data_IF_592136199732
#
_entry.id   IF_592136199732
#
_cell.length_a   1.000
_cell.length_b   1.000
_cell.length_c   1.000
_cell.angle_alpha   90.00
_cell.angle_beta   90.00
_cell.angle_gamma   90.00
#
_symmetry.space_group_name_H-M   'P 1'
#
loop_
_entity.id
_entity.type
_entity.pdbx_description
1 polymer ?
#
# COMPACT_ATOMS: atom_id res chain seq x y z
N UNK A 1 -8.48 -48.16 -2.91
CA UNK A 1 -9.57 -47.67 -2.35
C UNK A 1 -9.21 -47.07 -1.05
N UNK A 2 -9.77 -45.80 -1.30
CA UNK A 2 -9.49 -44.20 0.17
C UNK A 2 -10.81 -44.65 0.72
N UNK A 3 -10.78 -44.52 2.13
CA UNK A 3 -12.03 -44.57 2.90
C UNK A 3 -12.10 -42.86 3.52
N UNK A 4 -13.47 -42.57 3.17
CA UNK A 4 -13.90 -41.20 3.81
C UNK A 4 -14.18 -41.35 5.62
N UNK A 5 -13.31 -40.60 6.19
CA UNK A 5 -13.95 -40.93 7.33
C UNK A 5 -13.82 -39.12 8.11
N UNK A 6 -14.57 -38.39 7.28
CA UNK A 6 -15.43 -37.36 8.49
C UNK A 6 -16.74 -36.65 7.56
N UNK A 7 -17.90 -35.93 8.12
CA UNK A 7 -18.72 -34.68 7.08
C UNK A 7 -18.62 -33.81 8.21
N UNK A 8 -18.23 -32.75 7.33
CA UNK A 8 -18.41 -31.28 8.27
C UNK A 8 -19.73 -31.08 8.16
N UNK A 9 -20.90 -30.53 9.66
CA UNK A 9 -22.02 -30.82 9.96
C UNK A 9 -22.12 -29.37 9.21
N UNK A 10 -22.08 -28.96 8.85
CA UNK A 10 -22.24 -27.72 8.24
C UNK A 10 -22.18 -27.31 6.44
N UNK A 11 -21.89 -27.93 6.04
CA UNK A 11 -21.30 -27.93 4.25
C UNK A 11 -21.30 -29.57 3.87
N UNK A 12 -22.42 -30.26 3.53
CA UNK A 12 -22.58 -31.61 2.69
C UNK A 12 -21.25 -31.67 2.01
N UNK A 13 -20.28 -31.65 2.23
CA UNK A 13 -19.16 -32.06 1.34
C UNK A 13 -17.67 -32.81 2.14
N UNK A 14 -16.97 -33.59 1.10
CA UNK A 14 -15.79 -34.27 1.37
C UNK A 14 -14.68 -33.53 1.03
N UNK A 15 -13.78 -33.51 2.55
CA UNK A 15 -12.66 -32.94 1.75
C UNK A 15 -11.46 -33.85 2.11
N UNK A 16 -10.12 -33.76 1.02
CA UNK A 16 -9.26 -34.31 1.39
C UNK A 16 -8.37 -33.86 2.00
N UNK A 17 -7.41 -34.34 2.68
CA UNK A 17 -6.99 -33.90 4.06
C UNK A 17 -5.68 -32.85 4.32
N UNK A 18 -5.60 -32.30 2.83
CA UNK A 18 -4.17 -31.37 2.85
C UNK A 18 -4.32 -30.23 2.57
N UNK A 19 -5.14 -29.04 2.94
CA UNK A 19 -5.53 -27.70 2.80
C UNK A 19 -5.89 -27.29 4.46
N UNK A 20 -5.13 -26.84 5.36
CA UNK A 20 -5.67 -25.62 6.50
C UNK A 20 -5.42 -24.50 5.77
N UNK A 21 -6.33 -24.10 5.51
CA UNK A 21 -6.85 -22.71 5.61
C UNK A 21 -8.35 -21.94 4.88
N UNK A 22 -9.54 -22.48 5.44
CA UNK A 22 -10.53 -22.36 4.83
C UNK A 22 -10.57 -20.51 5.83
N UNK A 23 -10.99 -19.70 4.43
CA UNK A 23 -11.16 -18.14 4.89
C UNK A 23 -12.55 -18.15 4.55
N UNK A 24 -12.97 -17.18 5.48
CA UNK A 24 -14.39 -17.45 5.62
C UNK A 24 -14.52 -15.63 7.15
N UNK A 25 -14.55 -14.33 6.29
CA UNK A 25 -15.53 -13.49 6.97
C UNK A 25 -15.67 -13.04 8.49
N UNK A 26 -15.31 -12.26 9.04
CA UNK A 26 -15.13 -11.76 10.36
C UNK A 26 -16.63 -11.75 11.61
N UNK A 27 -15.95 -11.83 12.70
CA UNK A 27 -16.86 -11.47 13.78
C UNK A 27 -15.89 -11.95 15.25
N UNK A 28 -16.17 -10.91 16.01
CA UNK A 28 -15.50 -11.66 17.28
C UNK A 28 -16.34 -12.35 17.80
N UNK A 29 -15.96 -13.27 18.45
CA UNK A 29 -17.06 -13.99 19.71
C UNK A 29 -16.22 -14.14 21.15
N UNK A 30 -16.07 -13.47 21.75
CA UNK A 30 -15.80 -13.55 23.22
C UNK A 30 -17.17 -14.81 23.08
N UNK A 31 -17.39 -16.33 24.30
CA UNK A 31 -17.84 -16.81 24.34
C UNK A 31 -18.07 -18.13 25.01
N UNK A 32 -18.08 -18.27 26.47
CA UNK A 32 -18.06 -19.05 27.68
C UNK A 32 -18.23 -20.72 26.95
N UNK A 33 -17.41 -21.25 27.61
CA UNK A 33 -17.48 -22.83 27.57
C UNK A 33 -17.22 -23.54 28.93
N UNK A 34 -18.22 -23.78 29.83
CA UNK A 34 -18.61 -24.18 31.02
C UNK A 34 -18.84 -26.00 30.91
N UNK A 35 -18.45 -27.13 30.68
CA UNK A 35 -18.83 -27.95 31.13
C UNK A 35 -18.02 -29.27 31.89
N UNK A 36 -18.67 -29.72 33.07
CA UNK A 36 -18.39 -30.48 34.05
C UNK A 36 -17.83 -31.45 33.74
N UNK A 37 -16.82 -32.08 34.58
CA UNK A 37 -16.95 -33.33 35.10
C UNK A 37 -15.96 -34.37 34.62
N UNK A 38 -14.85 -34.66 34.80
CA UNK A 38 -14.04 -36.25 35.39
C UNK A 38 -13.25 -35.59 36.36
N UNK A 39 -13.75 -36.94 37.85
CA UNK A 39 -12.44 -36.74 38.63
C UNK A 39 -11.45 -37.25 38.33
N UNK A 40 -10.20 -37.38 38.02
CA UNK A 40 -9.26 -38.19 38.48
C UNK A 40 -7.96 -37.42 39.87
N UNK A 41 -7.83 -38.33 40.92
CA UNK A 41 -7.30 -38.27 42.46
C UNK A 41 -5.74 -38.69 42.00
N UNK A 42 -4.87 -37.67 41.83
CA UNK A 42 -3.38 -37.45 43.25
C UNK A 42 -2.72 -36.69 42.49
N UNK A 43 -2.27 -35.78 43.06
CA UNK A 43 -1.17 -35.21 42.84
C UNK A 43 -1.06 -33.90 43.69
N UNK A 44 -0.69 -33.94 45.09
CA UNK A 44 -0.55 -32.59 46.44
C UNK A 44 0.63 -32.60 45.95
N UNK A 45 1.01 -31.97 44.78
CA UNK A 45 2.53 -30.96 44.84
C UNK A 45 2.43 -29.69 45.48
N UNK A 46 2.84 -28.96 45.87
CA UNK A 46 2.83 -27.40 46.03
C UNK A 46 2.81 -26.93 44.51
N UNK A 47 1.94 -26.26 44.35
CA UNK A 47 1.97 -25.38 43.48
C UNK A 47 3.02 -24.43 43.30
N UNK A 48 4.18 -24.54 42.32
CA UNK A 48 4.78 -23.16 42.70
C UNK A 48 3.95 -21.57 41.92
N UNK A 49 3.75 -20.87 43.24
CA UNK A 49 3.03 -19.50 42.95
C UNK A 49 4.02 -18.99 41.71
N UNK A 50 3.36 -18.74 40.84
CA UNK A 50 4.05 -18.38 39.66
C UNK A 50 3.90 -16.50 39.75
N UNK A 51 4.68 -15.94 40.58
CA UNK A 51 4.83 -15.07 41.02
C UNK A 51 4.44 -13.71 39.37
N UNK A 52 3.32 -13.21 39.17
CA UNK A 52 3.17 -12.79 37.90
C UNK A 52 3.98 -11.64 37.58
N UNK A 53 4.93 -11.30 38.14
CA UNK A 53 6.06 -9.98 38.43
C UNK A 53 7.02 -10.19 37.34
N UNK A 54 7.23 -9.23 36.48
CA UNK A 54 8.01 -8.84 35.67
C UNK A 54 8.03 -8.61 33.89
N UNK A 55 6.95 -9.27 33.42
CA UNK A 55 6.77 -8.57 31.60
C UNK A 55 6.34 -7.51 31.23
N UNK A 56 5.12 -6.86 32.31
CA UNK A 56 4.61 -5.87 32.20
C UNK A 56 5.51 -4.74 31.66
N UNK A 57 6.71 -4.04 32.13
CA UNK A 57 7.51 -3.30 32.00
C UNK A 57 7.55 -3.05 30.29
N UNK A 58 8.59 -4.37 30.10
CA UNK A 58 8.30 -4.77 28.44
C UNK A 58 7.44 -4.17 27.49
N UNK A 59 6.31 -4.59 28.04
CA UNK A 59 5.57 -4.53 26.86
C UNK A 59 4.99 -2.72 26.46
N UNK A 60 5.32 -2.12 27.79
CA UNK A 60 4.88 -0.47 27.37
C UNK A 60 5.68 0.40 26.44
N UNK A 61 7.48 -0.07 27.22
CA UNK A 61 8.73 0.31 26.11
C UNK A 61 8.24 0.01 25.06
N UNK A 62 7.91 -1.12 24.23
CA UNK A 62 7.70 -1.71 22.99
C UNK A 62 6.91 -0.91 22.33
N UNK A 63 5.94 -0.66 23.19
CA UNK A 63 4.53 0.22 22.11
C UNK A 63 4.83 1.74 22.07
N UNK A 64 5.43 2.11 23.22
CA UNK A 64 5.70 3.43 22.46
C UNK A 64 7.21 3.99 21.86
N UNK A 65 8.00 3.01 21.76
CA UNK A 65 8.78 3.29 20.43
C UNK A 65 8.01 2.74 19.27
N UNK A 66 6.98 1.84 19.12
CA UNK A 66 6.67 1.59 17.49
C UNK A 66 5.44 3.10 17.61
N UNK A 67 4.88 3.58 18.43
CA UNK A 67 4.24 4.69 17.92
C UNK A 67 5.08 6.03 17.69
N UNK A 68 6.72 6.27 18.44
CA UNK A 68 7.49 6.74 18.11
C UNK A 68 8.12 6.66 16.54
N UNK A 69 8.20 5.40 16.42
CA UNK A 69 8.85 4.86 14.88
C UNK A 69 7.75 5.53 13.94
N UNK A 70 6.77 5.94 14.32
CA UNK A 70 5.52 5.99 12.99
C UNK A 70 5.57 7.48 13.56
N UNK A 71 5.55 8.37 14.42
CA UNK A 71 5.65 9.64 14.17
C UNK A 71 6.99 9.69 13.49
N UNK A 72 7.89 9.36 13.31
CA UNK A 72 9.29 9.82 12.73
C UNK A 72 8.97 9.53 11.35
N UNK A 73 8.28 8.14 10.91
CA UNK A 73 8.59 8.07 9.38
C UNK A 73 7.45 9.00 8.78
N UNK A 74 6.24 9.57 9.65
CA UNK A 74 5.06 10.23 9.51
C UNK A 74 6.04 12.02 9.01
N UNK A 75 6.67 11.94 10.11
CA UNK A 75 7.84 13.58 10.06
C UNK A 75 8.75 13.77 8.98
N UNK A 76 9.34 12.17 8.78
CA UNK A 76 10.04 12.47 7.33
C UNK A 76 9.59 12.27 6.09
N UNK A 77 8.38 12.17 6.16
CA UNK A 77 7.85 11.87 4.92
C UNK A 77 6.74 13.75 4.37
N UNK A 78 6.52 14.04 5.66
CA UNK A 78 6.00 15.61 5.72
C UNK A 78 7.29 16.33 5.16
N UNK A 79 8.42 16.35 5.88
CA UNK A 79 9.25 17.03 5.48
C UNK A 79 9.89 16.48 3.89
N UNK A 80 9.74 15.37 3.82
CA UNK A 80 10.51 15.09 2.65
C UNK A 80 9.59 16.19 1.49
N UNK A 81 8.34 15.79 1.31
CA UNK A 81 6.94 16.08 0.69
C UNK A 81 7.32 17.76 0.53
N UNK A 82 7.66 18.46 1.94
CA UNK A 82 7.28 20.09 1.31
C UNK A 82 8.67 19.88 0.52
N UNK A 83 9.86 19.71 0.76
CA UNK A 83 11.15 20.10 0.44
C UNK A 83 11.03 19.58 -0.92
N UNK A 84 10.61 18.14 -1.47
CA UNK A 84 10.69 18.07 -2.67
C UNK A 84 9.64 18.86 -4.05
N UNK A 85 8.91 19.49 -3.16
CA UNK A 85 7.75 20.15 -3.87
C UNK A 85 8.03 21.80 -3.91
N UNK A 86 8.16 22.21 -2.64
CA UNK A 86 8.68 23.90 -1.81
C UNK A 86 9.75 24.38 -2.16
N UNK A 87 10.94 23.53 -3.08
CA UNK A 87 12.44 24.31 -2.83
C UNK A 87 13.14 24.42 -4.35
N UNK A 88 13.23 23.16 -4.70
CA UNK A 88 14.10 23.38 -5.83
C UNK A 88 13.10 22.36 -6.99
N UNK A 89 13.18 22.53 -8.14
CA UNK A 89 12.29 21.58 -9.10
C UNK A 89 14.02 20.12 -9.43
N UNK A 90 14.57 20.12 -8.94
CA UNK A 90 15.38 19.17 -8.77
C UNK A 90 15.54 18.45 -7.24
N UNK A 91 14.68 19.12 -6.25
CA UNK A 91 14.52 18.57 -4.85
C UNK A 91 14.14 16.95 -4.71
N UNK A 92 12.91 17.04 -5.47
CA UNK A 92 11.96 15.72 -5.68
C UNK A 92 13.64 14.16 -6.28
N UNK A 93 14.13 14.46 -7.29
CA UNK A 93 15.37 13.26 -7.83
C UNK A 93 15.71 12.69 -6.53
N UNK A 94 16.09 13.54 -5.09
CA UNK A 94 17.40 13.39 -4.25
C UNK A 94 16.22 12.89 -3.23
N UNK A 95 15.58 13.83 -2.36
CA UNK A 95 15.03 13.77 -1.19
C UNK A 95 14.41 13.03 -1.30
N UNK A 96 13.12 12.38 -2.39
CA UNK A 96 12.99 10.92 -1.85
C UNK A 96 13.11 10.05 -1.69
N UNK A 97 13.92 9.48 -3.09
CA UNK A 97 15.00 8.19 -2.87
C UNK A 97 15.92 7.93 -1.28
N UNK A 98 16.51 9.38 -1.02
CA UNK A 98 17.52 9.33 0.38
C UNK A 98 16.13 9.05 1.41
N UNK A 99 15.23 9.81 1.52
CA UNK A 99 14.53 9.59 2.63
C UNK A 99 14.03 7.97 2.75
N UNK A 100 13.70 7.59 1.66
CA UNK A 100 12.59 6.10 1.41
C UNK A 100 14.13 4.92 2.20
N UNK A 101 15.17 5.42 1.36
CA UNK A 101 16.43 4.29 1.89
C UNK A 101 16.43 4.44 3.27
N UNK A 102 16.59 5.95 3.75
CA UNK A 102 17.33 6.23 5.57
C UNK A 102 15.89 5.63 6.62
N UNK A 103 14.88 5.84 5.47
CA UNK A 103 13.33 5.60 6.90
C UNK A 103 13.63 4.01 6.89
N UNK A 104 13.94 3.21 5.56
CA UNK A 104 14.02 1.42 5.68
C UNK A 104 15.30 1.24 6.40
N UNK A 105 16.71 1.86 6.58
CA UNK A 105 17.43 1.80 6.90
C UNK A 105 17.52 2.00 8.43
N UNK A 106 16.78 2.77 8.98
CA UNK A 106 16.18 3.44 10.51
C UNK A 106 15.52 2.16 10.78
N UNK A 107 14.31 2.14 10.61
CA UNK A 107 13.46 0.81 10.67
C UNK A 107 14.04 -0.12 10.57
N UNK A 108 14.79 -1.04 9.50
CA UNK A 108 15.66 -1.97 9.78
C UNK A 108 16.81 -2.30 11.06
N UNK A 109 17.00 -1.30 11.43
CA UNK A 109 17.86 -0.88 12.47
C UNK A 109 16.97 -1.40 13.58
N UNK A 110 16.15 -1.08 13.94
CA UNK A 110 14.98 -1.06 15.54
C UNK A 110 14.18 -2.34 14.97
N UNK A 111 14.35 -3.11 14.70
CA UNK A 111 14.38 -4.44 14.45
C UNK A 111 13.54 -4.98 13.26
N UNK A 112 12.61 -4.23 12.61
CA UNK A 112 12.06 -4.72 11.22
C UNK A 112 12.48 -5.86 10.43
N UNK A 113 11.74 -6.91 10.35
CA UNK A 113 11.65 -8.15 9.31
C UNK A 113 12.11 -7.52 8.01
N UNK A 114 12.62 -8.16 7.08
CA UNK A 114 12.61 -8.14 5.47
C UNK A 114 10.78 -8.95 5.02
N UNK A 115 10.47 -9.00 5.44
CA UNK A 115 9.09 -9.95 5.45
C UNK A 115 7.90 -8.60 6.14
N UNK A 116 8.04 -8.35 6.83
CA UNK A 116 7.19 -7.13 7.86
C UNK A 116 7.12 -6.02 6.31
N UNK A 117 8.70 -6.18 5.92
CA UNK A 117 8.62 -4.86 5.15
C UNK A 117 8.34 -5.21 3.96
N UNK A 118 7.97 -6.40 3.29
CA UNK A 118 7.57 -6.92 2.46
C UNK A 118 8.36 -6.73 0.87
N UNK A 119 10.37 -7.25 1.32
CA UNK A 119 10.74 -7.42 0.52
C UNK A 119 11.54 -9.17 0.89
N UNK A 120 10.82 -9.77 1.75
CA UNK A 120 11.03 -11.03 1.63
C UNK A 120 10.77 -12.07 0.95
N UNK A 121 11.88 -13.05 0.78
CA UNK A 121 12.37 -13.79 -0.91
C UNK A 121 10.54 -14.50 -0.85
N UNK A 122 10.13 -15.16 0.11
CA UNK A 122 8.91 -16.12 0.05
C UNK A 122 7.82 -15.98 -0.64
N UNK A 123 7.76 -14.30 -1.05
CA UNK A 123 6.32 -14.21 -1.51
C UNK A 123 6.64 -13.58 -2.64
N UNK A 124 8.06 -13.53 -3.25
CA UNK A 124 8.50 -13.58 -4.86
C UNK A 124 7.32 -14.02 -5.54
N UNK A 125 7.27 -15.31 -5.69
CA UNK A 125 6.14 -15.94 -6.56
C UNK A 125 4.94 -15.28 -6.45
N UNK A 126 3.97 -14.64 -5.70
CA UNK A 126 2.97 -14.38 -5.16
C UNK A 126 3.45 -12.84 -5.55
N UNK A 127 4.16 -12.52 -5.60
CA UNK A 127 4.65 -10.98 -5.73
C UNK A 127 4.02 -10.56 -6.92
N UNK A 128 5.22 -11.84 -7.87
CA UNK A 128 5.40 -11.92 -9.46
C UNK A 128 3.42 -12.11 -10.14
N UNK A 129 2.84 -12.79 -9.45
CA UNK A 129 1.10 -13.12 -10.09
C UNK A 129 0.25 -11.43 -9.82
N UNK A 130 0.43 -11.23 -9.06
CA UNK A 130 -0.39 -10.14 -8.40
C UNK A 130 -0.17 -8.91 -9.03
N UNK A 131 1.61 -8.87 -9.40
CA UNK A 131 2.23 -7.76 -10.15
C UNK A 131 1.95 -7.80 -12.07
N UNK A 132 1.80 -9.16 -12.53
CA UNK A 132 1.14 -9.27 -13.85
C UNK A 132 -0.29 -8.83 -14.00
N UNK A 133 -1.12 -9.53 -12.86
CA UNK A 133 -2.90 -9.47 -13.25
C UNK A 133 -2.94 -7.97 -12.54
N UNK A 134 -1.97 -6.74 -12.27
CA UNK A 134 -2.13 -5.71 -12.19
C UNK A 134 -1.51 -4.95 -12.72
N UNK A 135 -0.72 -5.25 -13.71
CA UNK A 135 -0.55 -4.43 -15.13
C UNK A 135 -1.33 -4.97 -16.52
N UNK A 136 -1.78 -5.87 -16.28
CA UNK A 136 -2.79 -6.69 -17.31
C UNK A 136 -4.01 -5.54 -17.44
N UNK A 137 -4.68 -5.60 -15.70
CA UNK A 137 -5.63 -4.78 -15.35
C UNK A 137 -5.44 -3.55 -15.84
N UNK A 138 -4.56 -2.74 -15.91
CA UNK A 138 -4.01 -0.89 -15.53
C UNK A 138 -4.02 -1.28 -17.03
N UNK A 139 -3.43 -1.69 -17.89
CA UNK A 139 -3.36 -1.44 -19.29
C UNK A 139 -4.59 -1.78 -20.02
N UNK A 140 -5.37 -2.76 -19.72
CA UNK A 140 -6.97 -2.39 -20.24
C UNK A 140 -7.78 -1.43 -19.91
N UNK A 141 -7.64 -0.90 -18.51
CA UNK A 141 -8.72 0.12 -17.97
C UNK A 141 -8.17 1.27 -19.26
N UNK A 142 -6.45 1.94 -19.04
CA UNK A 142 -5.84 2.81 -20.30
C UNK A 142 -6.05 2.62 -21.84
N UNK A 143 -6.16 1.42 -22.15
CA UNK A 143 -6.47 1.16 -23.29
C UNK A 143 -7.81 1.26 -23.78
N UNK A 144 -8.94 0.55 -22.66
CA UNK A 144 -10.56 1.54 -23.38
C UNK A 144 -11.02 2.98 -23.16
N UNK A 145 -10.09 3.52 -22.12
CA UNK A 145 -9.83 5.22 -22.11
C UNK A 145 -9.22 5.88 -23.06
N UNK A 146 -8.37 4.79 -23.71
CA UNK A 146 -8.12 5.27 -25.30
C UNK A 146 -8.90 5.05 -26.34
N UNK A 147 -9.33 4.15 -26.23
CA UNK A 147 -10.49 3.76 -27.78
C UNK A 147 -11.46 4.79 -27.43
N UNK A 148 -12.15 4.85 -26.47
CA UNK A 148 -13.20 6.43 -26.42
C UNK A 148 -12.70 7.31 -26.47
N UNK A 149 -13.17 8.30 -27.22
CA UNK A 149 -13.02 9.53 -27.45
C UNK A 149 -13.85 10.56 -26.23
N UNK A 150 -14.49 10.09 -25.79
CA UNK A 150 -15.27 11.35 -24.41
C UNK A 150 -13.98 11.00 -23.26
N UNK A 151 -13.24 10.32 -22.98
CA UNK A 151 -11.77 10.46 -21.84
C UNK A 151 -10.71 10.69 -22.48
N UNK A 152 -10.75 10.53 -23.93
CA UNK A 152 -9.17 11.10 -24.67
C UNK A 152 -8.33 12.45 -23.81
N UNK A 153 -9.26 13.55 -23.99
CA UNK A 153 -8.87 15.04 -22.90
C UNK A 153 -8.22 14.70 -21.57
N UNK A 154 -8.47 13.63 -21.30
CA UNK A 154 -7.95 13.58 -19.94
C UNK A 154 -7.05 12.84 -20.02
N UNK A 155 -6.68 12.29 -21.10
CA UNK A 155 -4.73 11.97 -20.98
C UNK A 155 -3.87 13.12 -21.96
N UNK A 156 -4.42 14.42 -22.09
CA UNK A 156 -3.91 15.58 -22.44
C UNK A 156 -3.49 16.22 -21.33
N UNK A 157 -2.09 15.87 -20.65
CA UNK A 157 -1.97 16.67 -19.82
C UNK A 157 -0.07 17.27 -20.66
N UNK A 158 -0.16 18.57 -19.95
CA UNK A 158 1.02 19.39 -20.00
C UNK A 158 2.33 19.00 -20.35
N UNK A 159 2.92 18.04 -19.08
CA UNK A 159 3.70 17.93 -18.21
C UNK A 159 4.38 16.67 -19.24
N UNK A 160 3.20 16.15 -20.33
CA UNK A 160 3.78 14.97 -20.94
C UNK A 160 3.42 15.27 -22.25
N UNK A 161 3.55 16.78 -23.07
CA UNK A 161 4.03 16.81 -24.27
C UNK A 161 5.22 16.65 -24.58
N UNK A 162 5.99 15.70 -24.45
CA UNK A 162 7.38 15.12 -25.24
C UNK A 162 7.65 14.36 -25.97
N UNK A 163 8.72 14.31 -26.76
CA UNK A 163 9.43 13.31 -27.54
C UNK A 163 9.04 11.53 -27.13
N UNK A 164 8.58 10.77 -28.13
CA UNK A 164 8.52 9.21 -27.99
C UNK A 164 9.95 8.54 -26.83
N UNK A 165 10.83 9.20 -27.43
CA UNK A 165 12.19 9.06 -26.45
C UNK A 165 12.22 9.57 -25.31
N UNK A 166 11.62 10.77 -24.88
CA UNK A 166 11.58 11.07 -23.56
C UNK A 166 10.28 10.34 -22.88
N UNK A 167 9.73 10.04 -23.37
CA UNK A 167 8.43 9.67 -22.66
C UNK A 167 8.74 8.23 -22.38
N UNK A 168 9.69 7.61 -23.27
CA UNK A 168 10.40 5.75 -23.01
C UNK A 168 11.19 6.01 -21.60
N UNK A 169 12.04 7.23 -21.90
CA UNK A 169 13.22 7.52 -21.00
C UNK A 169 12.59 7.78 -19.31
N UNK A 170 11.49 8.59 -19.37
CA UNK A 170 10.53 8.69 -17.99
C UNK A 170 9.56 7.49 -17.61
N UNK A 171 8.35 6.77 -18.46
CA UNK A 171 8.17 5.77 -17.84
C UNK A 171 9.66 4.36 -17.53
N UNK A 172 10.28 3.94 -18.19
CA UNK A 172 10.95 2.88 -17.33
C UNK A 172 12.13 3.52 -16.83
N UNK A 173 12.80 4.47 -16.75
CA UNK A 173 13.68 5.02 -15.95
C UNK A 173 13.18 5.72 -14.57
N UNK A 174 13.30 6.99 -14.97
CA UNK A 174 12.64 7.60 -14.58
C UNK A 174 11.50 7.69 -12.81
N UNK A 175 10.56 7.34 -13.78
CA UNK A 175 9.55 7.36 -12.89
C UNK A 175 9.51 5.60 -11.85
N UNK A 176 10.07 4.79 -12.34
CA UNK A 176 10.55 3.47 -10.91
C UNK A 176 11.21 4.32 -10.66
N UNK A 177 12.27 5.08 -10.78
CA UNK A 177 14.43 4.73 -10.05
C UNK A 177 13.27 6.09 -9.00
N UNK A 178 12.42 7.42 -9.05
CA UNK A 178 12.52 8.56 -8.49
C UNK A 178 11.38 8.22 -7.65
N UNK A 179 10.00 7.74 -8.46
CA UNK A 179 9.01 8.25 -7.84
C UNK A 179 8.59 6.38 -7.00
N UNK A 180 8.28 5.50 -8.11
CA UNK A 180 7.57 4.38 -8.01
C UNK A 180 8.25 3.28 -6.73
N UNK A 181 9.61 3.26 -6.75
CA UNK A 181 10.08 2.48 -5.94
C UNK A 181 10.68 3.08 -4.34
N UNK A 182 10.99 4.18 -4.65
CA UNK A 182 11.07 5.01 -3.09
C UNK A 182 9.56 5.24 -2.68
N UNK A 183 8.47 5.89 -3.03
CA UNK A 183 7.23 6.22 -2.77
C UNK A 183 7.21 4.10 -2.01
N UNK A 184 6.52 3.23 -3.09
CA UNK A 184 6.26 2.32 -2.04
C UNK A 184 7.30 1.38 -1.41
N UNK A 185 8.38 1.80 -1.00
CA UNK A 185 8.87 1.05 -0.18
C UNK A 185 9.29 2.01 1.15
N UNK A 186 8.47 3.65 0.95
CA UNK A 186 8.72 4.32 2.04
C UNK A 186 6.42 4.22 2.88
N UNK A 187 6.01 3.90 2.49
CA UNK A 187 4.48 3.78 2.09
C UNK A 187 4.29 2.50 2.73
N UNK A 188 4.69 1.71 1.54
CA UNK A 188 3.91 -0.09 1.81
C UNK A 188 5.14 -0.98 2.53
N UNK A 189 6.27 -0.49 2.51
CA UNK A 189 7.32 -1.05 3.09
C UNK A 189 7.60 -0.62 3.93
N UNK A 190 7.79 0.92 4.77
CA UNK A 190 8.31 1.49 5.79
C UNK A 190 7.15 1.70 7.02
N UNK A 191 6.21 2.33 6.26
CA UNK A 191 5.17 3.27 6.97
C UNK A 191 4.01 1.79 7.31
N UNK A 192 3.82 0.82 6.44
CA UNK A 192 2.80 0.32 6.55
C UNK A 192 3.44 -0.70 7.57
N UNK A 193 4.61 -1.59 7.22
CA UNK A 193 5.50 -2.28 8.60
C UNK A 193 5.26 -1.70 9.72
N UNK A 194 5.42 -0.51 10.11
CA UNK A 194 5.55 -0.25 11.56
C UNK A 194 3.89 0.22 11.84
N UNK A 195 3.18 0.55 11.08
CA UNK A 195 1.95 0.71 11.79
C UNK A 195 1.47 -0.38 11.99
N UNK A 196 1.57 -1.63 11.02
CA UNK A 196 0.91 -3.12 11.24
C UNK A 196 1.42 -3.55 12.53
N UNK A 197 2.34 -2.83 13.26
CA UNK A 197 2.67 -3.69 14.85
C UNK A 197 2.32 -3.04 15.49
N UNK A 198 1.52 -1.27 15.51
CA UNK A 198 0.19 -0.16 16.37
C UNK A 198 -0.78 -1.15 16.00
N UNK A 199 -1.29 -0.68 14.98
CA UNK A 199 -2.97 -0.61 14.44
C UNK A 199 -2.87 -2.26 13.81
N UNK A 200 -2.34 -3.25 13.64
CA UNK A 200 -2.45 -3.96 12.83
C UNK A 200 -3.20 -3.47 11.28
N UNK A 201 -3.78 -4.70 10.24
CA UNK A 201 -4.02 -4.17 9.21
C UNK A 201 -5.38 -3.00 9.27
N UNK A 202 -5.90 -2.92 10.23
CA UNK A 202 -7.50 -2.04 9.66
C UNK A 202 -6.73 -0.61 9.77
N UNK A 203 -5.58 -0.21 10.75
CA UNK A 203 -5.31 0.59 11.29
C UNK A 203 -4.52 1.27 9.76
N UNK A 204 -3.12 0.10 8.92
CA UNK A 204 -2.74 0.14 7.73
C UNK A 204 -3.48 0.76 7.09
N UNK A 205 -4.68 -0.14 6.68
CA UNK A 205 -5.44 0.48 5.36
C UNK A 205 -6.46 1.68 5.69
N UNK A 206 -6.85 2.22 6.98
CA UNK A 206 -7.71 3.42 7.17
C UNK A 206 -6.53 4.97 7.18
N UNK A 207 -5.31 5.17 8.09
CA UNK A 207 -4.88 6.05 8.57
C UNK A 207 -3.46 6.07 7.44
N UNK A 208 -3.49 4.44 6.45
CA UNK A 208 -1.96 4.61 5.64
C UNK A 208 -2.38 5.29 4.18
N UNK A 209 -3.65 4.85 4.07
CA UNK A 209 -4.77 5.42 2.70
C UNK A 209 -4.74 6.77 2.65
N UNK A 210 -4.95 7.31 4.15
CA UNK A 210 -5.45 8.81 4.63
C UNK A 210 -4.15 9.51 3.93
N UNK A 211 -2.99 9.03 4.58
CA UNK A 211 -1.60 9.95 5.27
C UNK A 211 -1.16 9.71 3.38
N UNK A 212 -1.41 8.55 2.65
CA UNK A 212 -1.21 8.06 1.32
C UNK A 212 -1.77 9.60 0.34
N UNK A 213 -3.20 9.97 0.52
CA UNK A 213 -3.95 10.63 0.21
C UNK A 213 -3.23 12.39 0.02
N UNK A 214 -3.05 12.60 1.29
CA UNK A 214 -2.26 13.76 1.85
C UNK A 214 -0.82 14.16 1.25
N UNK A 215 -0.51 12.70 0.83
CA UNK A 215 0.67 12.88 0.06
C UNK A 215 1.08 13.69 -1.07
N UNK A 216 -0.47 13.56 -1.92
CA UNK A 216 -0.28 14.02 -3.12
C UNK A 216 -1.27 15.16 -3.08
N UNK A 217 -1.53 16.02 -1.98
CA UNK A 217 -1.77 17.63 -1.90
C UNK A 217 -0.94 18.40 -2.93
N UNK A 218 0.39 18.04 -2.72
CA UNK A 218 1.31 18.99 -3.13
C UNK A 218 1.12 19.03 -4.96
N UNK A 219 1.55 17.81 -5.08
CA UNK A 219 1.36 17.40 -6.99
C UNK A 219 0.48 17.66 -7.58
N UNK A 220 -0.98 18.06 -6.64
CA UNK A 220 -2.37 18.40 -7.04
C UNK A 220 -2.93 19.52 -7.12
N UNK A 221 -1.79 20.68 -6.82
CA UNK A 221 -1.99 22.34 -6.90
C UNK A 221 -2.32 22.49 -7.94
N UNK A 222 -1.65 21.75 -9.17
CA UNK A 222 -1.88 22.42 -10.99
C UNK A 222 -2.32 21.68 -11.42
N UNK A 223 -3.27 20.68 -10.83
CA UNK A 223 -3.82 19.32 -11.34
C UNK A 223 -5.15 19.74 -12.96
N UNK A 224 -5.73 21.06 -11.71
CA UNK A 224 -6.86 21.27 -13.15
C UNK A 224 -6.33 21.94 -14.52
N UNK A 225 -5.02 23.30 -13.64
CA UNK A 225 -5.14 23.73 -15.10
C UNK A 225 -3.79 23.06 -16.05
N UNK A 226 -2.83 22.05 -15.35
CA UNK A 226 -2.17 21.15 -16.84
C UNK A 226 -2.80 20.37 -17.22
N UNK A 227 -4.05 19.84 -17.35
CA UNK A 227 -4.44 18.89 -17.58
C UNK A 227 -6.24 19.53 -18.73
N UNK A 228 -6.27 19.22 -19.65
CA UNK A 228 -7.54 19.83 -20.07
C UNK A 228 -8.66 18.79 -20.11
N UNK A 229 -8.80 18.09 -19.73
CA UNK A 229 -9.98 17.34 -19.54
C UNK A 229 -10.83 17.90 -18.16
N UNK A 230 -9.65 17.80 -17.13
CA UNK A 230 -10.35 18.57 -15.83
C UNK A 230 -10.45 20.01 -16.09
N UNK A 231 -10.00 21.01 -16.43
CA UNK A 231 -10.26 22.23 -17.19
C UNK A 231 -11.47 22.05 -17.43
N UNK A 232 -11.92 21.28 -18.66
CA UNK A 232 -13.02 21.40 -19.00
C UNK A 232 -14.39 21.34 -18.14
N UNK A 233 -14.12 20.02 -17.14
CA UNK A 233 -15.10 19.64 -16.34
C UNK A 233 -15.40 20.74 -15.19
N UNK A 234 -14.52 20.88 -14.74
CA UNK A 234 -13.89 21.77 -13.69
C UNK A 234 -14.13 23.12 -13.25
N UNK A 235 -13.44 23.79 -14.43
CA UNK A 235 -12.48 25.48 -14.49
C UNK A 235 -11.27 25.48 -14.28
N UNK A 236 -11.45 27.21 -14.16
CA UNK A 236 -10.10 27.48 -13.72
C UNK A 236 -10.83 28.26 -12.39
N UNK A 237 -9.25 28.18 -11.71
CA UNK A 237 -9.25 29.39 -10.58
C UNK A 237 -9.23 28.91 -8.95
N UNK A 238 -9.63 29.33 -8.18
CA UNK A 238 -9.57 28.75 -6.72
C UNK A 238 -10.70 27.80 -6.33
N UNK A 239 -11.72 27.77 -6.39
CA UNK A 239 -12.61 26.68 -6.47
C UNK A 239 -12.43 25.58 -7.40
N UNK A 240 -12.21 25.28 -8.18
CA UNK A 240 -11.68 24.60 -9.28
C UNK A 240 -10.43 23.84 -8.97
N UNK A 241 -9.26 24.70 -8.44
CA UNK A 241 -8.20 23.83 -7.35
C UNK A 241 -8.50 23.17 -6.52
N UNK A 242 -9.36 24.00 -5.90
CA UNK A 242 -9.71 22.95 -4.33
C UNK A 242 -10.65 21.83 -4.43
N UNK A 243 -11.48 21.69 -5.74
CA UNK A 243 -12.32 20.48 -6.23
C UNK A 243 -11.23 19.49 -6.99
N UNK A 244 -10.12 20.12 -8.15
CA UNK A 244 -9.68 19.00 -8.27
C UNK A 244 -8.52 18.70 -6.84
N UNK A 245 -7.77 19.11 -6.05
CA UNK A 245 -7.20 18.69 -5.31
C UNK A 245 -7.97 17.63 -4.07
N UNK A 246 -8.90 17.97 -3.92
CA UNK A 246 -9.78 16.98 -3.05
C UNK A 246 -9.97 15.91 -3.36
N UNK A 247 -10.37 16.26 -4.89
CA UNK A 247 -10.70 14.99 -5.50
C UNK A 247 -9.06 13.87 -5.88
N UNK A 248 -8.52 14.55 -6.29
CA UNK A 248 -7.20 13.70 -6.30
C UNK A 248 -6.54 13.57 -4.85
N UNK A 249 -7.34 13.80 -3.59
CA UNK A 249 -7.09 13.55 -2.30
C UNK A 249 -7.50 11.91 -2.66
N UNK A 250 -8.77 12.23 -2.31
CA UNK A 250 -9.82 10.99 -2.32
C UNK A 250 -9.43 10.03 -3.14
N UNK A 251 -9.48 10.10 -4.79
CA UNK A 251 -8.82 9.17 -5.22
C UNK A 251 -7.51 8.56 -4.72
N UNK A 252 -6.70 9.22 -4.70
CA UNK A 252 -5.38 8.78 -3.70
C UNK A 252 -5.57 7.48 -2.43
N UNK A 253 -5.90 8.24 -1.96
CA UNK A 253 -6.54 7.68 -0.61
C UNK A 253 -7.31 6.16 -0.94
N UNK A 254 -8.29 6.29 -2.06
CA UNK A 254 -8.66 4.66 -2.48
C UNK A 254 -7.85 4.17 -3.21
N UNK A 255 -6.45 4.64 -3.99
CA UNK A 255 -5.79 3.82 -4.14
C UNK A 255 -5.28 3.24 -3.29
N UNK A 256 -4.41 4.07 -2.37
CA UNK A 256 -3.77 4.04 -1.26
C UNK A 256 -4.40 2.77 -0.59
N UNK A 257 -5.51 2.21 -0.48
CA UNK A 257 -6.18 1.03 0.04
C UNK A 257 -5.91 -0.03 -0.77
N UNK A 258 -6.24 0.02 -2.11
CA UNK A 258 -5.93 -1.04 -3.13
C UNK A 258 -4.46 -1.63 -3.26
N UNK A 259 -3.68 -0.43 -3.25
CA UNK A 259 -2.34 -1.07 -2.69
C UNK A 259 -1.92 -1.25 -1.39
N UNK A 260 -2.63 -1.14 -0.55
CA UNK A 260 -2.41 -1.69 0.72
C UNK A 260 -3.02 -3.00 0.86
N UNK A 261 -4.33 -3.10 0.19
CA UNK A 261 -4.47 -4.42 0.29
C UNK A 261 -3.86 -5.59 -0.77
N UNK A 262 -3.46 -4.92 -2.10
CA UNK A 262 -2.80 -5.87 -2.76
C UNK A 262 -1.02 -6.58 -2.37
N UNK A 263 -0.54 -5.54 -1.12
CA UNK A 263 0.38 -5.34 -0.57
C UNK A 263 0.25 -6.91 0.11
N UNK A 264 -0.99 -6.93 1.20
CA UNK A 264 -1.03 -7.76 2.12
C UNK A 264 -1.55 -8.96 1.28
N UNK A 265 -2.28 -8.84 0.57
CA UNK A 265 -2.19 -10.72 -0.50
C UNK A 265 -1.08 -10.70 -1.06
N UNK A 266 -0.49 -10.07 -1.50
CA UNK A 266 1.06 -10.46 -2.14
C UNK A 266 2.08 -11.11 -1.09
N UNK A 267 1.68 -10.76 -0.06
CA UNK A 267 3.37 -10.39 0.76
C UNK A 267 3.93 -9.69 0.91
N UNK A 268 4.06 -8.60 -0.79
CA UNK A 268 5.40 -8.51 -1.40
C UNK A 268 5.28 -6.82 -1.81
N UNK A 269 6.08 -6.21 -1.99
CA UNK A 269 6.02 -5.11 -2.66
C UNK A 269 6.24 -5.26 -4.16
N UNK A 270 6.19 -5.97 -4.90
CA UNK A 270 6.85 -6.29 -6.14
C UNK A 270 5.38 -5.47 -7.16
N UNK A 271 4.08 -6.41 -6.19
CA UNK A 271 2.73 -5.96 -6.62
C UNK A 271 2.08 -4.62 -6.68
N UNK A 272 2.35 -3.97 -5.65
CA UNK A 272 1.92 -2.57 -5.48
C UNK A 272 3.23 -1.44 -6.33
N UNK A 273 4.95 -2.13 -6.92
CA UNK A 273 5.05 -1.32 -7.12
C UNK A 273 5.33 -1.35 -8.79
N UNK A 274 4.65 -2.49 -9.03
CA UNK A 274 4.22 -2.62 -10.82
C UNK A 274 2.82 -2.54 -10.94
N UNK A 275 1.90 -2.18 -9.91
CA UNK A 275 0.84 -1.70 -10.17
C UNK A 275 1.06 -0.41 -10.04
N UNK A 276 1.70 0.67 -9.05
CA UNK A 276 2.52 2.18 -9.17
C UNK A 276 3.09 2.29 -10.69
N UNK A 277 3.51 1.42 -11.13
CA UNK A 277 4.63 1.54 -12.12
C UNK A 277 3.31 1.97 -12.99
N UNK A 278 2.80 0.47 -13.42
CA UNK A 278 1.59 0.62 -14.56
C UNK A 278 0.73 1.62 -14.63
N UNK A 279 0.38 2.53 -13.48
CA UNK A 279 -0.46 3.65 -13.84
C UNK A 279 0.44 4.90 -13.75
N UNK A 280 1.27 4.97 -13.59
CA UNK A 280 2.14 6.12 -13.78
C UNK A 280 2.87 6.11 -15.18
N UNK A 281 3.54 4.85 -15.82
CA UNK A 281 4.48 4.98 -16.85
C UNK A 281 3.63 4.69 -17.92
N UNK A 282 2.63 3.77 -17.98
CA UNK A 282 1.59 3.88 -19.14
C UNK A 282 1.15 4.50 -19.14
N UNK A 283 0.42 5.83 -18.05
CA UNK A 283 -0.30 6.71 -18.54
C UNK A 283 0.86 7.78 -18.96
N UNK A 284 1.94 7.72 -19.43
CA UNK A 284 2.75 8.77 -19.61
C UNK A 284 3.06 8.27 -20.79
N UNK A 285 3.07 6.92 -21.41
CA UNK A 285 3.09 6.25 -22.70
C UNK A 285 1.49 6.33 -23.53
N UNK A 286 0.36 6.13 -22.63
CA UNK A 286 -0.79 6.85 -23.23
C UNK A 286 -1.27 8.32 -23.15
N UNK A 287 -0.50 8.80 -22.94
CA UNK A 287 -0.33 10.86 -22.81
C UNK A 287 0.38 10.99 -24.00
N UNK A 288 1.36 10.53 -24.14
CA UNK A 288 2.30 10.90 -25.65
C UNK A 288 1.68 10.34 -26.67
N UNK A 289 1.07 9.00 -26.36
CA UNK A 289 0.31 8.46 -27.82
C UNK A 289 -0.78 9.35 -28.37
N UNK A 290 -1.92 9.96 -27.52
CA UNK A 290 -2.55 10.74 -27.73
C UNK A 290 -2.41 12.26 -28.24
N UNK A 291 -1.40 12.47 -27.50
CA UNK A 291 -0.76 14.02 -28.23
C UNK A 291 -0.15 14.01 -29.53
N UNK A 292 0.34 12.90 -30.11
CA UNK A 292 1.08 12.44 -31.16
C UNK A 292 -0.46 11.73 -32.25
N UNK A 293 -0.99 11.46 -31.97
CA UNK A 293 -3.10 11.02 -32.92
C UNK A 293 -3.36 12.52 -33.26
N UNK A 294 -3.42 13.25 -32.41
CA UNK A 294 -4.24 15.13 -32.58
C UNK A 294 -3.24 15.74 -33.53
#
# INVERSE_FOLDING_TARGET
MFRLTRRCGHCHSWLLARAQNCVVIGMDTTGSHSELGQQDRRYSGPVPTQTPAAVAPLHGLRDVRTYIDIAVVVAVLVATNLIAHFTTPWANFVVVPIAAIGLLALIRYRGHSWAELGLGRDHWRSGAKYAAVAVVIVGAVIGIGLLLPITRPMFLNSSYATTVSGALLASFVLIPLQTVIPEELAFRGVLHGTMARAWGFRGVAAVGSLLFGFWHIATSLGLTTGNVGLTRLLGVGLWAQIAGVAGAVVATAIAGFVFTWLRRRSGSLLAPIALHWSLNGMGVLAAVLVWHLI
#
